data_IF_178832260085
#
_entry.id   IF_178832260085
#
_cell.length_a   1.000
_cell.length_b   1.000
_cell.length_c   1.000
_cell.angle_alpha   90.00
_cell.angle_beta   90.00
_cell.angle_gamma   90.00
#
_symmetry.space_group_name_H-M   'P 1'
#
loop_
_entity.id
_entity.type
_entity.pdbx_description
1 polymer ?
#
# COMPACT_ATOMS: atom_id res chain seq x y z
N UNK A 1 5.10 7.52 37.19
CA UNK A 1 6.23 7.20 35.63
C UNK A 1 5.27 7.29 34.67
N UNK A 2 5.18 8.79 33.77
CA UNK A 2 4.07 9.19 32.86
C UNK A 2 4.21 7.67 31.72
N UNK A 3 2.90 7.70 31.27
CA UNK A 3 2.42 6.72 30.69
C UNK A 3 1.78 7.31 29.62
N UNK A 4 1.97 7.18 28.59
CA UNK A 4 1.37 8.07 27.54
C UNK A 4 1.96 9.04 27.11
N UNK A 5 2.79 9.47 26.22
CA UNK A 5 2.98 10.47 24.86
C UNK A 5 1.89 10.09 23.69
N UNK A 6 0.77 10.30 23.48
CA UNK A 6 0.00 9.87 23.12
C UNK A 6 0.23 10.81 22.09
N UNK A 7 -0.29 10.05 20.71
CA UNK A 7 -0.17 10.55 19.27
C UNK A 7 -0.77 11.80 19.18
N UNK A 8 -0.39 13.10 19.48
CA UNK A 8 -0.40 14.22 18.87
C UNK A 8 -1.04 13.87 17.51
N UNK A 9 -1.77 14.33 17.03
CA UNK A 9 -2.31 14.27 15.56
C UNK A 9 -1.87 15.60 14.96
N UNK A 10 -0.25 15.49 14.56
CA UNK A 10 0.22 16.80 13.89
C UNK A 10 -0.55 16.90 12.55
N UNK A 11 -1.40 18.08 12.91
CA UNK A 11 -2.16 18.76 11.69
C UNK A 11 -1.04 19.65 11.41
N UNK A 12 -0.02 18.92 10.18
CA UNK A 12 0.58 19.58 9.17
C UNK A 12 -0.39 21.40 9.00
N UNK A 13 0.79 22.04 8.84
CA UNK A 13 -0.46 23.30 7.92
C UNK A 13 -0.73 22.68 6.69
N UNK A 14 -2.15 23.16 6.54
CA UNK A 14 -2.50 22.68 4.61
C UNK A 14 -1.80 23.50 3.93
N UNK A 15 -1.01 24.63 4.08
CA UNK A 15 -0.16 25.21 2.88
C UNK A 15 1.03 24.43 2.59
N UNK A 16 1.52 24.29 3.99
CA UNK A 16 2.97 23.48 3.81
C UNK A 16 2.47 21.73 3.37
N UNK A 17 1.26 21.49 3.59
CA UNK A 17 1.24 19.97 3.06
C UNK A 17 0.66 20.04 2.01
N UNK A 18 0.39 21.04 1.12
CA UNK A 18 0.29 21.02 0.07
C UNK A 18 1.60 21.62 -1.11
N UNK A 19 2.55 21.93 -0.51
CA UNK A 19 3.73 22.32 -1.15
C UNK A 19 4.65 21.28 -0.63
N UNK A 20 4.29 20.51 0.23
CA UNK A 20 5.11 19.18 0.25
C UNK A 20 4.46 17.87 -0.21
N UNK A 21 3.41 17.87 -0.67
CA UNK A 21 2.68 16.93 -1.69
C UNK A 21 3.24 17.53 -3.41
N UNK A 22 2.87 18.86 -4.00
CA UNK A 22 3.45 18.99 -5.04
C UNK A 22 4.78 19.04 -5.50
N UNK A 23 6.05 18.83 -4.23
CA UNK A 23 7.34 18.37 -4.53
C UNK A 23 7.47 17.26 -4.17
N UNK A 24 6.67 16.14 -3.42
CA UNK A 24 7.23 15.00 -3.98
C UNK A 24 6.09 13.91 -4.98
N UNK A 25 5.31 15.13 -5.81
CA UNK A 25 4.42 14.00 -6.62
C UNK A 25 3.12 13.77 -6.23
N UNK A 26 2.74 13.67 -5.15
CA UNK A 26 1.34 13.33 -4.54
C UNK A 26 1.15 12.87 -3.59
N UNK A 27 0.00 12.56 -2.51
CA UNK A 27 0.25 12.20 -1.01
C UNK A 27 0.91 10.73 -0.70
N UNK A 28 0.55 10.23 -1.52
CA UNK A 28 1.41 8.80 -1.00
C UNK A 28 2.26 8.82 -1.46
N UNK A 29 3.64 9.29 -2.45
CA UNK A 29 4.49 9.51 -2.31
C UNK A 29 5.29 10.48 -1.02
N UNK A 30 4.64 11.64 -0.66
CA UNK A 30 5.04 12.33 0.37
C UNK A 30 4.62 10.97 1.76
N UNK A 31 3.48 10.64 1.61
CA UNK A 31 3.56 9.36 2.62
C UNK A 31 4.58 8.23 2.94
N UNK A 32 5.37 8.25 1.63
CA UNK A 32 6.38 7.21 1.57
C UNK A 32 7.46 7.35 1.74
N UNK A 33 7.55 8.77 1.43
CA UNK A 33 9.02 9.27 1.78
C UNK A 33 9.59 9.92 3.68
N UNK A 34 8.23 10.49 3.94
CA UNK A 34 8.29 10.88 5.26
C UNK A 34 8.95 9.36 6.08
N UNK A 35 8.25 8.24 5.49
CA UNK A 35 8.15 7.37 6.34
C UNK A 35 9.96 6.71 6.08
N UNK A 36 10.33 6.25 4.82
CA UNK A 36 11.17 6.17 4.66
C UNK A 36 12.57 6.90 5.52
N UNK A 37 12.07 7.94 5.51
CA UNK A 37 13.45 9.34 5.70
C UNK A 37 13.06 9.53 7.31
N UNK A 38 12.40 9.08 7.90
CA UNK A 38 12.24 8.60 9.78
C UNK A 38 12.61 7.08 9.84
N UNK A 39 12.70 6.71 9.38
CA UNK A 39 13.49 5.04 9.53
C UNK A 39 14.91 5.34 9.25
N UNK A 40 15.27 6.12 8.65
CA UNK A 40 16.91 6.55 8.49
C UNK A 40 17.40 7.42 9.29
N UNK A 41 16.59 8.79 9.53
CA UNK A 41 16.71 9.39 10.80
C UNK A 41 16.92 8.40 12.23
N UNK A 42 15.79 7.37 12.13
CA UNK A 42 15.82 6.66 13.46
C UNK A 42 17.25 5.23 13.66
N UNK A 43 17.79 5.10 12.50
CA UNK A 43 18.92 4.32 11.88
C UNK A 43 19.91 5.00 12.26
N UNK A 44 20.08 6.34 13.07
CA UNK A 44 21.55 7.39 12.87
C UNK A 44 22.20 8.06 11.93
N UNK A 45 21.10 7.99 10.59
CA UNK A 45 21.43 8.81 9.59
C UNK A 45 21.68 10.26 10.36
N UNK A 46 22.44 11.22 9.78
CA UNK A 46 22.25 12.29 9.99
C UNK A 46 21.27 13.81 9.35
N UNK A 47 20.52 14.31 9.72
CA UNK A 47 19.80 15.47 9.25
C UNK A 47 20.95 16.24 8.38
N UNK A 48 20.09 16.26 6.99
CA UNK A 48 20.46 17.21 6.05
C UNK A 48 20.01 18.53 5.93
N UNK A 49 19.64 19.02 6.67
CA UNK A 49 19.65 20.27 7.27
C UNK A 49 19.85 20.74 8.38
N UNK A 50 20.55 21.99 8.82
CA UNK A 50 20.75 22.17 10.42
C UNK A 50 19.27 23.13 11.29
N UNK A 51 18.52 22.53 12.31
CA UNK A 51 17.57 22.78 12.56
C UNK A 51 17.54 22.44 14.12
N UNK A 52 17.61 23.06 14.75
CA UNK A 52 17.25 23.38 16.65
C UNK A 52 15.85 22.48 16.75
N UNK A 53 15.76 21.49 16.05
CA UNK A 53 14.53 20.64 16.54
C UNK A 53 14.84 18.96 16.46
N UNK A 54 14.60 18.20 17.83
CA UNK A 54 14.82 16.50 17.84
C UNK A 54 13.47 16.07 17.13
N UNK A 55 12.80 16.83 16.79
CA UNK A 55 11.18 16.10 15.96
C UNK A 55 11.85 15.53 14.95
N UNK A 56 12.12 14.50 14.41
CA UNK A 56 11.88 13.48 13.28
C UNK A 56 10.99 14.19 11.84
N UNK A 57 10.22 14.47 12.56
CA UNK A 57 9.09 14.85 11.52
C UNK A 57 9.21 16.21 10.92
N UNK A 58 9.52 17.08 11.69
CA UNK A 58 9.70 18.44 11.47
C UNK A 58 11.52 18.39 10.76
N UNK A 59 12.33 17.73 11.07
CA UNK A 59 13.50 17.51 10.30
C UNK A 59 13.34 16.96 8.82
N UNK A 60 12.17 15.71 8.40
CA UNK A 60 12.14 15.56 7.31
C UNK A 60 11.03 16.68 6.52
N UNK A 61 10.07 17.37 6.97
CA UNK A 61 9.59 18.56 6.38
C UNK A 61 10.46 19.09 6.01
N UNK A 62 11.65 19.76 7.21
CA UNK A 62 12.55 20.82 6.08
C UNK A 62 13.35 19.96 5.35
N UNK A 63 13.77 18.81 5.24
CA UNK A 63 14.65 18.48 4.20
C UNK A 63 13.84 18.06 2.71
N UNK A 64 12.38 17.67 3.02
CA UNK A 64 11.68 18.17 1.60
C UNK A 64 11.29 19.59 1.18
N UNK A 65 11.22 20.75 1.98
CA UNK A 65 11.24 21.81 1.65
C UNK A 65 11.97 22.05 0.41
N UNK A 66 13.57 22.14 1.32
CA UNK A 66 15.18 23.00 1.06
C UNK A 66 15.25 21.63 -0.36
N UNK A 67 14.00 20.79 -0.56
CA UNK A 67 14.91 19.74 -2.20
C UNK A 67 16.26 18.96 -1.64
N UNK A 68 16.06 18.48 -0.18
CA UNK A 68 17.48 17.92 0.28
C UNK A 68 17.28 16.29 -0.20
N UNK A 69 15.77 15.49 0.46
CA UNK A 69 15.53 14.17 -0.13
C UNK A 69 14.18 14.28 -1.13
N UNK A 70 14.54 13.16 -1.94
CA UNK A 70 13.64 13.02 -2.77
C UNK A 70 13.45 11.30 -2.66
N UNK A 71 12.37 10.95 -3.36
CA UNK A 71 12.60 9.45 -4.32
C UNK A 71 13.18 9.27 -5.06
N UNK A 72 14.22 8.52 -5.01
CA UNK A 72 15.02 7.96 -6.13
C UNK A 72 14.24 7.03 -6.89
N UNK A 73 14.68 7.13 -7.99
CA UNK A 73 14.56 6.25 -9.28
C UNK A 73 14.24 4.77 -8.89
N UNK A 74 12.92 4.43 -8.66
CA UNK A 74 12.73 3.00 -8.47
C UNK A 74 13.95 1.64 -9.06
N UNK A 75 14.64 1.40 -8.38
CA UNK A 75 15.45 0.63 -8.63
C UNK A 75 14.64 -0.70 -9.28
N UNK A 76 15.19 -1.28 -10.15
CA UNK A 76 14.53 -2.43 -11.19
C UNK A 76 13.86 -3.49 -10.30
N UNK A 77 14.06 -3.52 -9.27
CA UNK A 77 13.99 -4.59 -8.08
C UNK A 77 12.67 -4.16 -7.15
N UNK A 78 11.97 -2.80 -7.47
CA UNK A 78 10.86 -2.59 -7.19
C UNK A 78 10.00 -2.45 -7.82
N UNK A 79 10.15 -2.71 -9.57
CA UNK A 79 9.45 -2.96 -10.39
C UNK A 79 8.62 -4.24 -10.43
N UNK A 80 8.80 -5.58 -9.73
CA UNK A 80 8.71 -6.57 -8.96
C UNK A 80 7.03 -5.86 -8.15
N UNK A 81 7.35 -5.40 -7.54
CA UNK A 81 6.18 -4.78 -6.28
C UNK A 81 5.00 -4.15 -6.77
N UNK A 82 5.49 -3.16 -8.00
CA UNK A 82 4.17 -2.82 -8.15
C UNK A 82 3.48 -3.64 -9.57
N UNK A 83 3.92 -4.62 -9.88
CA UNK A 83 3.69 -5.72 -10.55
C UNK A 83 2.63 -6.76 -9.84
N UNK A 84 2.99 -6.95 -8.44
CA UNK A 84 2.72 -7.89 -7.46
C UNK A 84 1.30 -7.00 -7.08
N UNK A 85 1.45 -5.56 -7.00
CA UNK A 85 0.22 -4.46 -6.42
C UNK A 85 -0.61 -4.87 -7.03
N UNK A 86 -0.23 -4.57 -8.44
CA UNK A 86 -1.24 -4.67 -10.10
C UNK A 86 -1.72 -5.85 -10.14
N UNK A 87 -1.00 -7.26 -9.94
CA UNK A 87 -1.88 -8.77 -9.89
C UNK A 87 -2.30 -8.93 -8.44
N UNK A 88 -2.90 -8.52 -7.56
CA UNK A 88 -3.36 -8.15 -6.11
C UNK A 88 -4.83 -6.94 -6.47
N UNK A 89 -4.83 -6.04 -6.85
CA UNK A 89 -5.77 -5.19 -7.48
C UNK A 89 -6.32 -5.66 -8.49
N UNK A 90 -6.52 -6.78 -9.06
CA UNK A 90 -6.87 -7.51 -9.85
C UNK A 90 -7.86 -5.84 -11.24
N UNK A 91 -7.06 -5.43 -11.62
CA UNK A 91 -6.56 -4.48 -12.75
C UNK A 91 -5.84 -5.01 -13.61
N UNK A 92 -5.38 -5.76 -14.58
CA UNK A 92 -4.90 -6.06 -15.35
C UNK A 92 -5.34 -7.27 -16.09
N UNK A 93 -5.55 -7.28 -17.41
CA UNK A 93 -6.02 -7.13 -18.88
C UNK A 93 -6.45 -9.09 -18.73
N UNK A 94 -7.60 -9.11 -19.47
CA UNK A 94 -8.20 -10.30 -19.19
C UNK A 94 -6.92 -11.71 -20.65
N UNK A 95 -6.45 -12.43 -19.47
CA UNK A 95 -6.62 -13.57 -20.43
C UNK A 95 -7.04 -14.32 -19.13
N UNK A 96 -8.04 -15.58 -19.72
CA UNK A 96 -8.42 -16.66 -19.04
C UNK A 96 -8.64 -17.48 -17.99
N UNK A 97 -8.98 -16.94 -16.85
CA UNK A 97 -9.81 -17.62 -15.56
C UNK A 97 -10.64 -18.48 -15.89
N UNK A 98 -10.33 -19.72 -16.50
CA UNK A 98 -11.29 -20.92 -17.13
C UNK A 98 -10.98 -22.11 -16.68
N UNK A 99 -10.09 -22.15 -15.51
CA UNK A 99 -9.34 -23.48 -14.62
C UNK A 99 -10.31 -23.94 -13.71
N UNK A 100 -10.77 -22.62 -12.94
CA UNK A 100 -11.80 -23.56 -11.70
C UNK A 100 -13.15 -23.53 -12.23
N UNK A 101 -13.78 -23.32 -13.42
CA UNK A 101 -14.92 -23.30 -12.96
C UNK A 101 -15.86 -24.48 -13.99
N UNK A 102 -14.63 -25.16 -14.67
CA UNK A 102 -15.01 -26.81 -14.84
C UNK A 102 -15.04 -27.78 -14.21
N UNK A 103 -14.49 -27.70 -13.29
CA UNK A 103 -14.63 -28.98 -12.20
C UNK A 103 -15.86 -28.39 -11.05
N UNK A 104 -16.04 -26.96 -10.92
CA UNK A 104 -17.20 -26.63 -9.89
C UNK A 104 -18.55 -26.86 -10.73
N UNK A 105 -18.80 -27.09 -11.94
CA UNK A 105 -19.80 -26.75 -12.63
C UNK A 105 -20.04 -28.20 -12.58
N UNK A 106 -19.43 -29.37 -12.76
CA UNK A 106 -19.47 -30.86 -13.47
C UNK A 106 -20.01 -30.79 -11.55
N UNK A 107 -19.12 -31.15 -10.42
CA UNK A 107 -19.46 -31.35 -9.21
C UNK A 107 -21.10 -30.71 -8.86
N UNK A 108 -21.51 -29.61 -9.50
CA UNK A 108 -23.42 -29.31 -8.90
C UNK A 108 -23.60 -30.13 -9.83
N UNK A 109 -23.49 -30.30 -11.10
CA UNK A 109 -24.77 -31.11 -12.07
C UNK A 109 -24.85 -32.49 -11.40
N UNK A 110 -23.40 -33.09 -11.35
CA UNK A 110 -23.13 -34.58 -10.68
C UNK A 110 -24.44 -34.83 -9.22
N UNK A 111 -24.30 -33.61 -8.34
CA UNK A 111 -25.23 -33.14 -7.20
C UNK A 111 -26.26 -32.81 -7.27
N UNK A 112 -26.80 -32.34 -8.53
CA UNK A 112 -28.36 -31.83 -8.64
C UNK A 112 -28.93 -33.33 -9.78
N UNK A 113 -28.34 -34.41 -10.06
CA UNK A 113 -28.64 -35.48 -10.93
C UNK A 113 -28.51 -36.20 -9.72
N UNK A 114 -27.89 -36.99 -8.62
CA UNK A 114 -27.96 -37.22 -7.87
C UNK A 114 -28.99 -37.20 -6.71
N UNK A 115 -29.39 -35.88 -6.55
CA UNK A 115 -30.27 -35.34 -5.94
C UNK A 115 -31.82 -35.31 -6.53
N UNK A 116 -31.92 -35.06 -7.49
CA UNK A 116 -32.99 -35.43 -8.54
C UNK A 116 -33.45 -36.78 -8.35
N UNK A 117 -32.36 -38.20 -8.37
CA UNK A 117 -32.56 -39.09 -8.76
C UNK A 117 -33.30 -39.96 -7.44
N UNK A 118 -32.99 -39.19 -6.12
CA UNK A 118 -33.55 -39.35 -5.10
C UNK A 118 -34.77 -38.99 -4.88
N UNK A 119 -35.38 -37.78 -5.29
CA UNK A 119 -36.31 -37.17 -5.17
C UNK A 119 -37.42 -37.81 -6.11
N UNK A 120 -37.15 -37.88 -7.05
CA UNK A 120 -38.07 -38.86 -7.95
C UNK A 120 -37.38 -40.11 -7.95
N UNK A 121 -37.61 -41.19 -6.97
CA UNK A 121 -37.90 -42.69 -7.16
C UNK A 121 -38.76 -42.97 -8.00
N UNK A 122 -38.39 -43.29 -9.69
CA UNK A 122 -39.28 -43.60 -10.15
C UNK A 122 -40.24 -44.77 -9.68
N UNK A 123 -41.39 -44.63 -9.44
CA UNK A 123 -42.27 -45.97 -8.93
C UNK A 123 -42.80 -46.71 -10.20
N UNK A 124 -42.25 -47.71 -10.15
CA UNK A 124 -42.93 -49.01 -10.50
C UNK A 124 -44.27 -49.75 -9.56
#
# INVERSE_FOLDING_TARGET
MSTGSGMEALVLDVDIEDQLVLKTGGKLQLTALMQKRIVELKRGARPLVEIDSNDLQEIVIQEILQDKVELGELEVAETSFLADARKLSGEGDSEEKEVYGSDLKKVKEERIKELSQFLNPTNE
#
